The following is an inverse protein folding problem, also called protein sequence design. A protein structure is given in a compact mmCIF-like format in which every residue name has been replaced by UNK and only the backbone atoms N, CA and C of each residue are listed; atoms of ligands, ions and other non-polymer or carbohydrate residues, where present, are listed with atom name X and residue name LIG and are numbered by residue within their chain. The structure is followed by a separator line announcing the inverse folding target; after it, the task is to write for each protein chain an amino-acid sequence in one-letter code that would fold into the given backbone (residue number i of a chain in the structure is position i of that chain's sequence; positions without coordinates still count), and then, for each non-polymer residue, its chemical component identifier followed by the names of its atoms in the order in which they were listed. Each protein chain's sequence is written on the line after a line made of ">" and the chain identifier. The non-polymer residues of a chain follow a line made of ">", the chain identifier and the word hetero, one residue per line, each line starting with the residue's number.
data_IF_620109411950
#
_entry.id   IF_620109411950
#
_cell.length_a   1.000
_cell.length_b   1.000
_cell.length_c   1.000
_cell.angle_alpha   90.00
_cell.angle_beta   90.00
_cell.angle_gamma   90.00
#
_symmetry.space_group_name_H-M   'P 1'
#
loop_
_entity.id
_entity.type
_entity.pdbx_description
1 polymer ?
#
# COMPACT_ATOMS: atom_id res chain seq x y z
N UNK A 1 16.14 13.65 12.14
CA UNK A 1 16.93 13.93 10.57
C UNK A 1 18.24 13.52 10.63
N UNK A 2 18.75 13.19 9.64
CA UNK A 2 19.77 12.31 8.62
C UNK A 2 20.60 13.37 8.01
N UNK A 3 21.71 14.37 9.02
CA UNK A 3 22.32 15.42 7.81
C UNK A 3 23.53 14.29 7.62
N UNK A 4 23.74 14.73 6.14
CA UNK A 4 25.43 14.91 5.66
C UNK A 4 26.04 16.03 5.54
N UNK A 5 27.33 15.26 5.59
CA UNK A 5 28.43 17.15 5.03
C UNK A 5 28.89 16.30 3.68
N UNK A 6 28.64 17.38 2.79
CA UNK A 6 29.90 17.20 1.37
C UNK A 6 30.94 17.10 1.89
N UNK A 7 32.48 17.23 1.14
CA UNK A 7 33.71 17.05 0.84
C UNK A 7 33.80 18.68 1.05
N UNK A 8 33.14 19.83 0.45
CA UNK A 8 33.20 20.78 0.20
C UNK A 8 32.07 21.57 1.45
N UNK A 9 32.09 20.73 2.65
CA UNK A 9 31.54 21.23 3.61
C UNK A 9 30.41 21.91 3.38
N UNK A 10 28.84 21.90 2.31
CA UNK A 10 27.68 22.04 2.60
C UNK A 10 26.99 20.80 3.32
N UNK A 11 25.77 21.10 4.24
CA UNK A 11 25.17 20.20 4.80
C UNK A 11 23.52 20.06 4.21
N UNK A 12 23.29 18.53 4.23
CA UNK A 12 22.33 18.45 3.53
C UNK A 12 21.83 16.84 4.12
N UNK A 13 20.12 16.67 4.26
CA UNK A 13 19.68 15.24 4.47
C UNK A 13 20.21 14.44 3.82
N UNK A 14 20.29 13.45 3.94
CA UNK A 14 21.21 12.62 3.24
C UNK A 14 20.38 12.07 1.95
N UNK A 15 18.80 12.05 2.17
CA UNK A 15 18.06 11.83 1.09
C UNK A 15 17.73 12.72 0.04
N UNK A 16 18.08 14.07 0.58
CA UNK A 16 17.64 15.48 -0.46
C UNK A 16 19.01 15.17 -1.61
N UNK A 17 20.57 14.97 -0.94
CA UNK A 17 21.62 15.23 -1.43
C UNK A 17 21.65 14.09 -2.58
N UNK A 18 21.29 13.04 -1.99
CA UNK A 18 21.09 11.36 -2.71
C UNK A 18 20.33 11.90 -4.21
N UNK A 19 18.88 12.53 -3.90
CA UNK A 19 17.85 12.95 -5.04
C UNK A 19 18.80 13.64 -5.99
N UNK A 20 19.27 14.74 -5.25
CA UNK A 20 20.08 15.88 -6.06
C UNK A 20 20.99 15.18 -6.85
N UNK A 21 21.73 14.24 -6.46
CA UNK A 21 22.97 13.82 -7.21
C UNK A 21 22.53 12.87 -8.53
N UNK A 22 20.88 12.42 -7.91
CA UNK A 22 20.23 10.95 -9.19
C UNK A 22 20.07 11.78 -10.22
N UNK A 23 19.56 13.24 -10.17
CA UNK A 23 18.63 13.97 -10.83
C UNK A 23 19.37 15.07 -11.79
N UNK A 24 20.06 15.83 -10.84
CA UNK A 24 21.52 16.74 -11.38
C UNK A 24 22.90 16.17 -11.66
N UNK A 25 23.60 15.08 -11.51
CA UNK A 25 24.50 14.65 -11.47
C UNK A 25 25.42 14.78 -10.35
N UNK A 26 26.53 14.43 -10.48
CA UNK A 26 27.41 14.21 -9.02
C UNK A 26 28.06 15.59 -8.96
N UNK A 27 27.49 16.84 -8.74
CA UNK A 27 28.09 18.12 -7.87
C UNK A 27 26.55 18.39 -7.00
N UNK A 28 27.48 19.00 -6.36
CA UNK A 28 26.99 20.15 -5.05
C UNK A 28 25.90 20.64 -4.95
N UNK A 29 24.59 20.95 -4.69
CA UNK A 29 23.72 21.44 -5.03
C UNK A 29 23.75 23.04 -4.89
N UNK A 30 24.63 23.22 -3.91
CA UNK A 30 24.84 24.87 -3.13
C UNK A 30 25.95 25.47 -3.94
N UNK A 31 27.35 24.49 -4.68
CA UNK A 31 27.89 25.76 -5.11
C UNK A 31 28.85 24.78 -6.15
N UNK A 32 28.30 23.83 -6.76
CA UNK A 32 28.57 23.06 -8.05
C UNK A 32 29.92 22.21 -7.92
N UNK A 33 30.29 21.93 -6.85
CA UNK A 33 32.08 21.07 -6.79
C UNK A 33 31.27 19.68 -7.27
N UNK A 34 32.08 18.91 -7.42
CA UNK A 34 32.31 17.81 -7.90
C UNK A 34 31.47 16.96 -6.02
N UNK A 35 30.69 16.14 -6.46
CA UNK A 35 29.95 15.79 -5.14
C UNK A 35 29.81 13.97 -5.67
N UNK A 36 30.29 13.09 -5.09
CA UNK A 36 29.81 11.70 -5.26
C UNK A 36 29.16 11.34 -3.91
N UNK A 37 28.53 10.14 -4.03
CA UNK A 37 27.59 9.23 -2.85
C UNK A 37 28.12 9.13 -1.93
N UNK A 38 29.65 8.48 -2.15
CA UNK A 38 30.47 7.95 -1.62
C UNK A 38 31.27 8.64 -0.83
N UNK A 39 31.34 10.37 -0.64
CA UNK A 39 31.80 11.23 0.01
C UNK A 39 31.16 12.07 0.85
N UNK A 40 30.25 11.23 1.10
CA UNK A 40 29.16 11.84 2.11
C UNK A 40 29.41 11.47 3.59
N UNK A 41 29.95 12.64 4.35
CA UNK A 41 30.24 12.19 5.54
C UNK A 41 29.36 12.72 6.67
N UNK A 42 29.34 11.79 7.62
CA UNK A 42 28.25 12.11 8.74
C UNK A 42 28.88 13.91 9.77
N UNK A 43 28.15 14.63 9.65
CA UNK A 43 28.33 15.73 10.08
C UNK A 43 29.55 15.84 11.49
N UNK A 44 30.30 16.81 11.91
CA UNK A 44 31.15 17.09 13.14
C UNK A 44 30.07 17.03 14.51
N UNK A 45 30.32 15.79 15.65
CA UNK A 45 29.40 16.08 16.71
C UNK A 45 29.11 17.02 17.45
N UNK A 46 29.67 18.09 17.41
CA UNK A 46 29.63 19.76 17.93
C UNK A 46 28.02 20.26 16.91
N UNK A 47 27.65 19.83 15.82
CA UNK A 47 26.99 20.36 14.85
C UNK A 47 26.09 19.83 14.89
N UNK A 48 26.09 18.07 15.48
CA UNK A 48 25.04 17.86 15.73
C UNK A 48 24.72 17.57 16.83
N UNK A 49 25.40 18.09 18.23
CA UNK A 49 24.72 18.39 19.27
C UNK A 49 23.78 19.74 18.82
N UNK A 50 24.02 20.72 18.53
CA UNK A 50 23.82 22.12 18.18
C UNK A 50 22.65 21.19 17.71
N UNK A 51 22.14 21.31 16.65
CA UNK A 51 21.13 20.72 15.82
C UNK A 51 20.10 20.02 16.84
N UNK A 52 20.23 19.13 17.45
CA UNK A 52 19.72 18.50 18.59
C UNK A 52 19.26 18.84 19.66
N UNK A 53 20.12 19.86 20.42
CA UNK A 53 19.27 21.28 20.73
C UNK A 53 18.54 22.36 20.40
N UNK A 54 18.14 22.37 19.54
CA UNK A 54 17.42 23.51 18.88
C UNK A 54 16.35 23.22 19.66
N UNK A 55 15.78 24.09 20.06
CA UNK A 55 14.10 24.39 20.71
C UNK A 55 13.59 24.38 19.29
N UNK A 56 12.04 23.39 19.14
CA UNK A 56 10.72 23.73 18.23
C UNK A 56 9.71 23.60 19.06
N UNK A 57 8.80 24.52 19.28
CA UNK A 57 7.67 24.51 19.26
C UNK A 57 6.61 23.28 18.86
N UNK A 58 6.19 22.47 19.30
CA UNK A 58 4.66 21.51 18.63
C UNK A 58 3.84 22.52 18.02
N UNK A 59 3.84 21.33 16.77
CA UNK A 59 2.82 22.29 15.97
C UNK A 59 1.05 21.13 16.03
N UNK A 60 1.11 20.18 17.13
CA UNK A 60 0.04 19.43 17.36
C UNK A 60 -0.82 21.08 18.14
N UNK A 61 -2.46 20.94 17.98
CA UNK A 61 -3.01 21.48 18.61
C UNK A 61 -3.51 21.13 19.90
N UNK A 62 -3.51 22.07 21.13
CA UNK A 62 -3.59 22.23 21.97
C UNK A 62 -2.40 21.53 23.27
N UNK A 63 -1.05 21.87 22.24
CA UNK A 63 0.11 21.24 22.77
C UNK A 63 0.68 22.52 22.40
N UNK A 64 1.34 23.31 23.80
CA UNK A 64 1.92 24.04 24.21
C UNK A 64 3.38 24.04 23.92
N UNK A 65 4.05 22.93 24.07
CA UNK A 65 5.73 22.41 24.66
C UNK A 65 6.65 23.01 23.65
N UNK A 66 7.84 23.32 24.20
CA UNK A 66 8.73 23.61 23.58
C UNK A 66 9.98 22.28 23.47
N UNK A 67 10.13 21.75 22.23
CA UNK A 67 10.86 20.65 22.93
C UNK A 67 12.19 20.53 21.97
N UNK A 68 13.07 19.76 22.27
CA UNK A 68 14.65 19.56 21.60
C UNK A 68 14.26 19.09 20.59
N UNK A 69 15.24 19.46 18.93
CA UNK A 69 15.23 18.74 18.00
C UNK A 69 15.14 17.20 17.97
N UNK A 70 15.97 17.06 18.70
CA UNK A 70 16.49 15.36 19.25
C UNK A 70 15.40 14.70 20.03
N UNK A 71 14.63 15.00 20.57
CA UNK A 71 13.61 14.78 21.35
C UNK A 71 12.31 14.36 20.84
N UNK A 72 12.27 15.17 19.85
CA UNK A 72 10.96 15.93 18.67
C UNK A 72 9.92 14.76 18.42
N UNK A 73 10.89 13.45 17.49
CA UNK A 73 10.28 12.34 17.49
C UNK A 73 9.43 11.55 18.66
N UNK A 74 10.06 11.49 19.51
CA UNK A 74 9.25 10.64 20.48
C UNK A 74 8.40 11.85 21.54
N UNK A 75 8.82 12.90 21.16
CA UNK A 75 7.11 13.66 22.11
C UNK A 75 6.26 13.74 20.86
N UNK A 76 6.07 13.83 19.63
CA UNK A 76 5.15 13.03 18.30
C UNK A 76 4.89 12.06 18.62
N UNK A 77 5.74 10.65 19.08
CA UNK A 77 5.02 9.39 19.43
C UNK A 77 3.72 9.62 20.72
N UNK A 78 4.11 10.19 21.21
CA UNK A 78 3.60 10.70 22.69
C UNK A 78 2.00 11.34 22.17
N UNK A 79 2.03 11.91 21.13
CA UNK A 79 0.80 12.64 20.99
C UNK A 79 0.21 11.34 20.06
N UNK A 80 0.70 10.83 19.20
CA UNK A 80 0.00 9.33 18.97
C UNK A 80 -0.69 8.18 19.46
N UNK A 81 -0.30 8.04 21.20
CA UNK A 81 -0.56 7.26 21.79
C UNK A 81 -1.87 7.34 22.67
N UNK A 82 -1.82 9.58 22.66
CA UNK A 82 -2.81 10.20 23.18
C UNK A 82 -4.24 10.33 22.43
N UNK A 83 -3.90 10.40 21.31
CA UNK A 83 -4.93 10.81 20.20
C UNK A 83 -5.34 9.27 19.90
N UNK A 84 -4.42 8.26 19.83
CA UNK A 84 -5.26 6.52 19.93
C UNK A 84 -6.01 6.28 20.73
N UNK A 85 -5.36 6.74 22.19
CA UNK A 85 -6.41 6.61 23.68
C UNK A 85 -7.24 7.31 23.69
N UNK A 86 -7.66 8.45 22.91
CA UNK A 86 -9.01 8.93 22.71
C UNK A 86 -10.08 8.41 21.76
N UNK A 87 -9.42 8.25 20.64
CA UNK A 87 -9.83 7.78 19.40
C UNK A 87 -10.16 6.39 18.74
N UNK A 88 -9.45 5.92 18.98
CA UNK A 88 -8.67 4.21 18.91
C UNK A 88 -8.90 2.94 19.83
N UNK A 89 -9.99 3.18 20.83
CA UNK A 89 -10.11 1.64 21.20
C UNK A 89 -11.08 1.00 20.19
N UNK A 90 -10.66 0.06 19.75
CA UNK A 90 -11.10 -0.78 18.55
C UNK A 90 -12.02 -1.60 19.15
N UNK A 91 -13.34 -0.86 19.15
CA UNK A 91 -14.32 -1.19 20.07
C UNK A 91 -15.20 -2.27 19.02
N UNK A 92 -15.13 -3.59 19.03
CA UNK A 92 -15.51 -4.39 18.15
C UNK A 92 -17.09 -4.22 18.49
N UNK A 93 -17.90 -3.74 17.43
CA UNK A 93 -19.17 -3.62 16.80
C UNK A 93 -20.27 -4.68 16.99
N UNK A 94 -20.00 -5.76 17.29
CA UNK A 94 -20.28 -7.06 17.16
C UNK A 94 -20.79 -7.67 16.20
N UNK A 95 -21.80 -8.50 15.88
CA UNK A 95 -21.93 -8.87 14.44
C UNK A 95 -21.59 -10.33 14.50
N UNK A 96 -22.83 -10.95 13.28
CA UNK A 96 -23.10 -12.40 12.92
C UNK A 96 -21.59 -13.36 12.46
N UNK A 97 -20.67 -13.17 13.17
CA UNK A 97 -19.40 -14.17 12.23
C UNK A 97 -19.76 -14.47 10.98
N UNK A 98 -18.92 -14.14 9.74
CA UNK A 98 -18.95 -14.76 8.21
C UNK A 98 -18.84 -15.67 8.26
N UNK A 99 -19.42 -16.63 7.46
CA UNK A 99 -19.66 -17.83 6.95
C UNK A 99 -18.67 -18.10 5.65
N UNK A 100 -18.46 -19.01 5.45
CA UNK A 100 -17.77 -19.26 3.93
C UNK A 100 -18.47 -19.22 2.94
N UNK A 101 -18.64 -18.52 2.08
CA UNK A 101 -19.45 -18.89 0.98
C UNK A 101 -20.39 -19.86 0.51
N UNK A 102 -19.47 -20.68 0.29
CA UNK A 102 -19.44 -21.88 0.05
C UNK A 102 -20.77 -22.90 0.94
N UNK A 103 -21.04 -22.32 2.03
CA UNK A 103 -21.58 -22.49 3.04
C UNK A 103 -22.98 -22.27 3.56
N UNK A 104 -22.99 -20.79 2.30
CA UNK A 104 -24.25 -19.95 2.24
C UNK A 104 -25.30 -20.57 1.47
N UNK A 105 -26.45 -20.39 1.79
CA UNK A 105 -27.84 -20.42 0.89
C UNK A 105 -27.59 -19.09 -0.59
N UNK A 106 -28.08 -19.49 -1.71
CA UNK A 106 -28.11 -18.68 -3.04
C UNK A 106 -28.25 -17.87 -2.45
N UNK A 107 -29.79 -17.44 -1.88
CA UNK A 107 -29.63 -16.16 -1.68
C UNK A 107 -28.37 -15.11 -0.68
N UNK A 108 -28.12 -15.80 -0.23
CA UNK A 108 -27.14 -15.27 0.88
C UNK A 108 -25.52 -15.22 0.04
N UNK A 109 -25.30 -16.42 -1.08
CA UNK A 109 -24.50 -15.64 -1.56
C UNK A 109 -24.86 -14.65 -2.74
N UNK A 110 -25.52 -14.95 -3.01
CA UNK A 110 -25.94 -13.53 -3.97
C UNK A 110 -26.05 -12.04 -3.27
N UNK A 111 -26.26 -11.85 -2.24
CA UNK A 111 -26.28 -10.63 -1.49
C UNK A 111 -24.55 -10.47 -1.06
N UNK A 112 -23.95 -11.52 -0.47
CA UNK A 112 -22.38 -11.41 -0.53
C UNK A 112 -21.37 -10.61 -1.70
N UNK A 113 -22.02 -11.63 -2.70
CA UNK A 113 -21.34 -11.54 -4.25
C UNK A 113 -21.86 -10.35 -4.81
N UNK A 114 -23.40 -9.12 -4.35
CA UNK A 114 -23.60 -8.66 -4.91
C UNK A 114 -22.71 -7.10 -5.62
N UNK A 115 -21.76 -6.93 -5.01
CA UNK A 115 -20.90 -5.95 -5.73
C UNK A 115 -19.70 -6.30 -6.48
N UNK A 116 -19.59 -7.24 -6.18
CA UNK A 116 -18.76 -8.02 -7.67
C UNK A 116 -19.00 -8.43 -8.45
N UNK A 117 -20.72 -8.74 -8.24
CA UNK A 117 -21.60 -9.34 -9.59
C UNK A 117 -21.89 -7.81 -9.87
N UNK A 118 -21.81 -6.51 -9.53
CA UNK A 118 -21.86 -5.54 -10.42
C UNK A 118 -20.47 -4.96 -11.51
N UNK A 119 -19.80 -5.20 -10.51
CA UNK A 119 -18.32 -4.77 -11.41
C UNK A 119 -18.66 -5.58 -12.70
N UNK A 120 -18.49 -7.07 -12.57
CA UNK A 120 -18.31 -7.60 -13.45
C UNK A 120 -19.28 -7.57 -14.82
N UNK A 121 -20.36 -7.11 -14.11
CA UNK A 121 -21.36 -6.64 -15.11
C UNK A 121 -21.08 -5.73 -16.19
N UNK A 122 -20.66 -4.51 -15.23
CA UNK A 122 -20.37 -3.21 -16.01
C UNK A 122 -18.96 -3.37 -17.04
N UNK A 123 -18.43 -4.50 -16.48
CA UNK A 123 -16.76 -4.81 -17.32
C UNK A 123 -17.92 -5.21 -18.50
N UNK A 124 -18.40 -6.99 -18.29
CA UNK A 124 -18.86 -7.12 -18.98
C UNK A 124 -19.84 -5.90 -20.87
N UNK A 125 -20.57 -5.11 -20.28
CA UNK A 125 -21.49 -4.47 -21.12
C UNK A 125 -20.80 -3.66 -21.76
N UNK A 126 -19.06 -3.48 -21.02
CA UNK A 126 -18.66 -2.22 -21.54
C UNK A 126 -17.44 -2.92 -22.69
N UNK A 127 -16.98 -4.34 -22.24
CA UNK A 127 -15.82 -4.86 -23.21
C UNK A 127 -16.08 -6.17 -23.82
N UNK A 128 -17.47 -6.26 -23.70
CA UNK A 128 -17.89 -7.81 -24.11
C UNK A 128 -19.39 -8.12 -24.46
N UNK A 129 -20.17 -6.69 -24.69
CA UNK A 129 -21.31 -6.77 -25.46
C UNK A 129 -22.01 -7.27 -24.22
N UNK A 130 -21.88 -7.09 -23.20
CA UNK A 130 -22.90 -7.70 -22.09
C UNK A 130 -22.98 -9.64 -21.72
N UNK A 131 -22.44 -9.97 -22.48
CA UNK A 131 -22.09 -11.51 -21.93
C UNK A 131 -21.45 -11.78 -21.15
N UNK A 132 -21.78 -11.84 -19.79
CA UNK A 132 -21.46 -11.87 -18.33
C UNK A 132 -21.28 -13.02 -17.95
N UNK A 133 -22.40 -14.45 -19.04
CA UNK A 133 -21.83 -15.68 -19.04
C UNK A 133 -20.47 -16.15 -19.32
N UNK A 134 -20.07 -15.91 -20.76
CA UNK A 134 -18.71 -15.67 -20.76
C UNK A 134 -18.04 -15.35 -20.17
N UNK A 135 -17.62 -14.13 -19.85
CA UNK A 135 -16.72 -13.52 -18.83
C UNK A 135 -17.08 -14.25 -17.43
N UNK A 136 -17.64 -14.86 -17.11
CA UNK A 136 -17.40 -15.58 -15.53
C UNK A 136 -16.94 -16.92 -15.84
N UNK A 137 -17.42 -17.71 -16.95
CA UNK A 137 -16.64 -18.70 -17.46
C UNK A 137 -14.76 -19.04 -17.24
N UNK A 138 -14.94 -17.78 -18.29
CA UNK A 138 -13.45 -17.38 -18.50
C UNK A 138 -13.01 -16.97 -17.37
N UNK A 139 -12.83 -16.29 -16.27
CA UNK A 139 -12.82 -15.67 -15.02
C UNK A 139 -12.60 -17.21 -14.00
N UNK A 140 -13.63 -18.17 -14.70
CA UNK A 140 -13.72 -19.05 -13.33
C UNK A 140 -12.30 -20.19 -13.97
N UNK A 141 -12.35 -20.69 -15.58
CA UNK A 141 -10.99 -21.47 -16.24
C UNK A 141 -10.03 -20.88 -16.01
N UNK A 142 -9.19 -19.60 -15.76
CA UNK A 142 -8.06 -18.63 -15.43
C UNK A 142 -7.92 -19.33 -14.15
N UNK A 143 -8.90 -18.87 -13.21
CA UNK A 143 -8.74 -19.09 -11.74
C UNK A 143 -7.97 -20.67 -11.30
N UNK A 144 -8.90 -21.71 -11.92
CA UNK A 144 -8.66 -23.46 -11.97
C UNK A 144 -7.32 -23.39 -12.69
N UNK A 145 -6.82 -22.64 -13.71
CA UNK A 145 -5.51 -23.23 -14.36
C UNK A 145 -4.51 -21.95 -13.58
N UNK A 146 -4.82 -21.39 -12.91
CA UNK A 146 -3.80 -20.38 -11.95
C UNK A 146 -3.41 -21.13 -10.65
N UNK A 147 -4.08 -22.39 -10.20
CA UNK A 147 -4.04 -23.20 -9.22
C UNK A 147 -3.32 -24.37 -9.52
N UNK A 148 -3.29 -24.46 -10.96
CA UNK A 148 -2.60 -25.83 -11.20
C UNK A 148 -3.93 -26.88 -11.42
N UNK A 149 -5.06 -26.57 -11.82
CA UNK A 149 -6.11 -27.65 -11.64
C UNK A 149 -6.61 -28.05 -13.16
N UNK A 150 -5.43 -27.81 -13.77
CA UNK A 150 -5.22 -28.23 -15.47
C UNK A 150 -6.90 -29.13 -15.82
N UNK A 151 -6.87 -30.26 -14.67
CA UNK A 151 -7.75 -31.35 -15.46
C UNK A 151 -9.30 -30.66 -15.03
N UNK A 152 -9.44 -30.13 -14.23
CA UNK A 152 -10.82 -29.34 -13.67
C UNK A 152 -11.31 -28.45 -14.70
N UNK A 153 -10.04 -27.52 -15.36
CA UNK A 153 -10.46 -26.93 -16.68
C UNK A 153 -10.86 -27.22 -18.03
N UNK A 154 -10.25 -28.65 -18.24
CA UNK A 154 -10.42 -28.88 -19.29
C UNK A 154 -11.81 -30.35 -19.45
N UNK A 155 -12.14 -30.48 -18.05
CA UNK A 155 -13.42 -31.13 -17.86
C UNK A 155 -14.75 -30.01 -18.26
N UNK A 156 -14.67 -29.00 -17.07
CA UNK A 156 -15.25 -27.51 -17.27
C UNK A 156 -14.92 -26.87 -18.81
N UNK A 157 -14.00 -27.23 -19.52
CA UNK A 157 -14.43 -26.70 -20.95
C UNK A 157 -15.29 -27.54 -21.64
N UNK A 158 -15.12 -28.93 -21.84
CA UNK A 158 -15.44 -29.90 -22.21
C UNK A 158 -16.92 -29.78 -22.23
N UNK A 159 -17.64 -29.63 -20.72
CA UNK A 159 -19.19 -29.58 -20.36
C UNK A 159 -19.51 -28.36 -20.96
N UNK A 160 -19.10 -26.96 -21.07
CA UNK A 160 -19.57 -25.73 -21.49
C UNK A 160 -19.24 -25.71 -23.06
N UNK A 161 -18.91 -26.58 -24.27
CA UNK A 161 -19.01 -27.06 -25.06
C UNK A 161 -19.30 -27.88 -25.48
N UNK A 162 -20.64 -28.60 -24.63
CA UNK A 162 -21.82 -29.64 -24.62
C UNK A 162 -21.16 -30.89 -24.94
N UNK A 163 -20.12 -31.04 -24.67
CA UNK A 163 -19.24 -32.67 -24.41
C UNK A 163 -19.17 -32.92 -23.19
N UNK A 164 -19.44 -32.80 -22.72
CA UNK A 164 -20.06 -32.81 -20.55
C UNK A 164 -20.83 -34.53 -21.00
N UNK A 165 -21.11 -34.83 -19.69
CA UNK A 165 -21.73 -36.07 -19.70
C UNK A 165 -23.33 -36.39 -19.52
N UNK A 166 -23.16 -35.29 -20.01
CA UNK A 166 -25.46 -34.93 -19.78
C UNK A 166 -25.39 -35.61 -21.76
N UNK A 167 -26.51 -36.37 -21.39
CA UNK A 167 -26.89 -36.86 -23.07
C UNK A 167 -28.02 -35.26 -23.73
N UNK A 168 -27.34 -34.94 -24.83
CA UNK A 168 -27.64 -33.42 -25.58
C UNK A 168 -29.43 -34.00 -25.95
N UNK A 169 -30.71 -33.23 -25.53
CA UNK A 169 -31.71 -33.19 -25.96
C UNK A 169 -31.83 -33.47 -27.48
N UNK A 170 -32.65 -34.37 -28.25
CA UNK A 170 -32.43 -34.81 -29.24
C UNK A 170 -33.11 -33.72 -30.40
#
# INVERSE_FOLDING_TARGET
>A
ADPVETTCRHLFCRTCILKCIRVMGSYCPSCWYPCFPTDLVTPVKSFLNILDNLSIRCPVKECDEEISHGKYGQHLSGHKEMKEGEVYSYINKGGRPRQHLLSLTRRAQKHRLRELKRQVKAFAEKEEGGDIKAVCMTLFLLALRAKNEHKQADELEAIMQGRGSGLHPA
#
